data_IF_443974698851
#
_entry.id   IF_443974698851
#
_cell.length_a   1.000
_cell.length_b   1.000
_cell.length_c   1.000
_cell.angle_alpha   90.00
_cell.angle_beta   90.00
_cell.angle_gamma   90.00
#
_symmetry.space_group_name_H-M   'P 1'
#
loop_
_entity.id
_entity.type
_entity.pdbx_description
1 polymer ?
#
# COMPACT_ATOMS: atom_id res chain seq x y z
N UNK A 1 -1.43 -3.54 -13.20
CA UNK A 1 -1.16 -2.26 -13.44
C UNK A 1 0.47 -2.23 -12.93
N UNK A 2 1.00 -1.74 -13.45
CA UNK A 2 2.59 -1.23 -13.80
C UNK A 2 2.89 -1.04 -12.33
N UNK A 3 2.58 0.56 -12.02
CA UNK A 3 2.82 0.73 -10.63
C UNK A 3 2.42 -0.27 -9.60
N UNK A 4 1.68 -1.47 -9.40
CA UNK A 4 1.73 -1.86 -8.02
C UNK A 4 2.29 -3.33 -8.04
N UNK A 5 2.85 -3.90 -9.51
CA UNK A 5 3.88 -4.45 -9.57
C UNK A 5 5.29 -4.38 -9.10
N UNK A 6 5.99 -2.63 -9.44
CA UNK A 6 6.85 -1.75 -8.66
C UNK A 6 6.19 -1.98 -7.32
N UNK A 7 5.56 -1.44 -6.88
CA UNK A 7 5.58 -1.91 -5.56
C UNK A 7 5.74 -2.72 -4.92
N UNK A 8 4.97 -3.95 -5.46
CA UNK A 8 5.17 -5.07 -4.75
C UNK A 8 6.78 -5.26 -4.82
N UNK A 9 7.73 -4.91 -5.78
CA UNK A 9 9.37 -5.58 -5.95
C UNK A 9 10.11 -4.11 -4.87
N UNK A 10 9.25 -3.18 -4.78
CA UNK A 10 10.07 -1.90 -3.56
C UNK A 10 9.21 -3.47 -2.32
N UNK A 11 8.43 -3.22 -1.96
CA UNK A 11 8.28 -3.79 -0.77
C UNK A 11 8.53 -5.24 -0.28
N UNK A 12 9.31 -6.09 -1.38
CA UNK A 12 10.22 -7.20 -0.83
C UNK A 12 11.49 -7.39 -0.91
N UNK A 13 11.67 -5.96 -1.38
CA UNK A 13 13.25 -6.00 -1.51
C UNK A 13 13.78 -5.01 -0.46
N UNK A 14 12.83 -4.57 0.88
CA UNK A 14 12.71 -3.84 2.03
C UNK A 14 12.34 -2.53 1.86
N UNK A 15 12.64 -2.05 0.85
CA UNK A 15 12.68 -0.65 0.91
C UNK A 15 11.49 0.23 0.84
N UNK A 16 10.75 0.08 2.14
CA UNK A 16 8.95 0.06 2.03
C UNK A 16 8.95 1.56 1.90
N UNK A 17 10.06 2.28 3.04
CA UNK A 17 10.11 3.90 2.94
C UNK A 17 9.37 4.39 1.33
N UNK A 18 10.01 3.62 0.62
CA UNK A 18 9.91 4.44 -0.97
C UNK A 18 8.77 3.79 -1.51
N UNK A 19 7.92 3.00 -1.48
CA UNK A 19 7.22 2.41 -1.27
C UNK A 19 5.54 2.93 -0.89
N UNK A 20 5.72 3.45 0.23
CA UNK A 20 4.74 4.01 1.25
C UNK A 20 4.76 5.43 0.82
N UNK A 21 6.01 5.81 0.25
CA UNK A 21 5.59 7.39 -0.78
C UNK A 21 4.89 6.95 -1.39
N UNK A 22 5.38 6.31 -2.43
CA UNK A 22 4.29 6.24 -4.09
C UNK A 22 3.41 5.84 -3.77
N UNK A 23 2.61 4.74 -2.42
CA UNK A 23 1.52 4.65 -2.05
C UNK A 23 0.52 6.05 -1.37
N UNK A 24 1.09 6.91 -1.11
CA UNK A 24 0.34 7.79 -0.58
C UNK A 24 0.22 8.38 -1.82
N UNK A 25 1.13 9.19 -2.71
CA UNK A 25 0.64 9.90 -4.06
C UNK A 25 -0.52 8.91 -4.74
N UNK A 26 -0.32 8.09 -5.08
CA UNK A 26 -1.42 7.17 -5.85
C UNK A 26 -2.85 7.20 -5.13
N UNK A 27 -2.81 7.29 -3.69
CA UNK A 27 -3.57 7.25 -2.64
C UNK A 27 -4.64 8.70 -2.96
N UNK A 28 -4.17 9.74 -3.42
CA UNK A 28 -4.36 11.13 -3.79
C UNK A 28 -5.36 11.32 -5.15
N UNK A 29 -4.70 9.95 -6.13
CA UNK A 29 -5.20 9.99 -7.02
C UNK A 29 -6.49 9.52 -7.56
N UNK A 30 -7.74 10.03 -7.95
CA UNK A 30 -8.91 9.58 -8.06
C UNK A 30 -9.29 8.81 -9.16
N UNK A 31 -8.18 8.73 -10.35
CA UNK A 31 -7.94 7.83 -11.62
C UNK A 31 -7.83 5.99 -10.75
N UNK A 32 -7.18 5.87 -9.51
CA UNK A 32 -6.82 4.98 -8.91
C UNK A 32 -8.15 4.30 -8.19
N UNK A 33 -9.28 4.63 -8.32
CA UNK A 33 -10.55 4.26 -7.18
C UNK A 33 -10.80 2.99 -7.13
N UNK A 34 -10.67 2.17 -8.81
CA UNK A 34 -11.07 0.81 -8.90
C UNK A 34 -9.45 0.03 -8.06
N UNK A 35 -8.42 0.57 -7.98
CA UNK A 35 -7.55 -0.15 -7.60
C UNK A 35 -6.96 0.56 -5.67
N UNK A 36 -7.69 0.80 -4.81
CA UNK A 36 -8.01 1.21 -3.88
C UNK A 36 -7.99 0.32 -3.02
N UNK A 37 -8.36 -0.71 -2.48
CA UNK A 37 -8.17 -1.91 -2.20
C UNK A 37 -6.84 -2.24 -1.90
N UNK A 38 -6.42 -2.67 -3.42
CA UNK A 38 -4.85 -2.99 -3.58
C UNK A 38 -4.18 -2.33 -2.79
N UNK A 39 -4.14 -0.98 -3.39
CA UNK A 39 -3.44 0.08 -2.78
C UNK A 39 -2.59 0.35 -0.84
N UNK A 40 -4.41 0.44 -0.78
CA UNK A 40 -4.76 0.05 0.86
C UNK A 40 -3.42 -1.02 1.62
N UNK A 41 -3.60 -2.10 0.87
CA UNK A 41 -3.30 -3.71 0.79
C UNK A 41 -1.86 -3.84 1.14
N UNK A 42 -1.68 -3.44 0.02
CA UNK A 42 -0.27 -3.03 -0.26
C UNK A 42 1.06 -2.43 0.42
N UNK A 43 -0.04 -1.41 0.88
CA UNK A 43 0.81 -0.33 2.28
C UNK A 43 0.31 -1.00 3.89
N UNK A 44 -0.51 -1.63 3.72
CA UNK A 44 -0.18 -2.22 5.14
C UNK A 44 1.04 -3.23 4.74
N UNK A 45 0.85 -4.18 3.76
CA UNK A 45 2.59 -4.80 3.68
C UNK A 45 3.65 -4.10 3.92
N UNK A 46 3.57 -3.13 3.16
CA UNK A 46 5.08 -2.10 3.67
C UNK A 46 4.90 -1.64 5.02
N UNK A 47 4.13 -1.58 6.19
CA UNK A 47 4.04 -0.56 7.26
C UNK A 47 4.58 -2.55 7.89
N UNK A 48 3.84 -3.64 7.57
CA UNK A 48 4.12 -4.65 8.44
C UNK A 48 5.76 -5.01 8.45
N UNK A 49 6.09 -4.80 7.39
CA UNK A 49 7.75 -5.17 6.74
C UNK A 49 8.52 -4.42 7.63
N UNK A 50 7.95 -2.91 8.10
CA UNK A 50 8.59 -1.90 8.23
C UNK A 50 8.60 -2.07 10.00
N UNK A 51 7.65 -3.34 10.47
CA UNK A 51 7.56 -3.58 11.73
C UNK A 51 6.04 -3.09 12.67
N UNK A 52 5.58 -1.60 11.67
CA UNK A 52 4.55 -0.70 12.74
C UNK A 52 2.79 -1.97 12.32
N UNK A 53 3.36 -2.51 13.17
CA UNK A 53 1.96 -3.59 13.26
C UNK A 53 0.21 -2.78 13.26
N UNK A 54 0.15 -1.51 14.38
CA UNK A 54 -0.92 -0.87 14.38
C UNK A 54 -0.96 -0.24 13.03
N UNK A 55 -0.20 0.46 12.10
CA UNK A 55 -0.66 1.02 10.78
C UNK A 55 -0.85 -0.40 9.83
N UNK A 56 -0.14 -1.34 9.52
CA UNK A 56 -0.54 -2.31 8.86
C UNK A 56 -2.14 -2.76 9.19
N UNK A 57 -2.27 -3.39 10.50
CA UNK A 57 -3.86 -3.60 10.73
C UNK A 57 -4.95 -2.25 10.23
N UNK A 58 -4.64 -0.96 10.56
CA UNK A 58 -5.45 0.23 10.08
C UNK A 58 -5.32 0.04 8.81
N UNK A 59 -4.88 -0.37 7.74
CA UNK A 59 -4.04 -0.27 5.72
C UNK A 59 -5.31 -1.40 5.62
N UNK A 60 -5.06 -2.53 6.32
CA UNK A 60 -5.77 -4.02 6.12
C UNK A 60 -7.16 -3.62 6.33
N UNK A 61 -7.45 -2.75 7.28
CA UNK A 61 -8.82 -2.65 7.71
C UNK A 61 -9.30 -1.71 6.33
N UNK A 62 -8.70 -0.81 6.18
CA UNK A 62 -9.22 0.06 4.99
C UNK A 62 -9.49 -0.51 3.80
N UNK A 63 -8.92 -1.79 3.63
CA UNK A 63 -8.78 -2.16 2.48
C UNK A 63 -10.37 -3.13 2.64
N UNK A 64 -10.59 -3.68 3.45
CA UNK A 64 -11.55 -4.91 3.61
C UNK A 64 -12.66 -3.91 3.18
N UNK A 65 -12.85 -2.75 4.31
CA UNK A 65 -14.04 -1.38 4.11
C UNK A 65 -14.11 -1.22 3.10
N UNK A 66 -13.51 -1.27 1.89
CA UNK A 66 -13.73 -0.37 0.55
C UNK A 66 -14.11 -1.76 -0.51
N UNK A 67 -13.80 -2.87 -0.23
CA UNK A 67 -14.78 -4.14 -0.71
C UNK A 67 -15.82 -4.49 -0.11
#
# INVERSE_FOLDING_TARGET
MEQIDNLKELINQGDVDTAIKQLDQLLQDSSVEKEKDTLYYLRGNAYRKKGDWKQALDNYQFAIDIN
#
